data_IF_732374024621
#
_entry.id   IF_732374024621
#
_cell.length_a   1.000
_cell.length_b   1.000
_cell.length_c   1.000
_cell.angle_alpha   90.00
_cell.angle_beta   90.00
_cell.angle_gamma   90.00
#
_symmetry.space_group_name_H-M   'P 1'
#
loop_
_entity.id
_entity.type
_entity.pdbx_description
1 polymer ?
#
# COMPACT_ATOMS: atom_id res chain seq x y z
N UNK A 1 10.53 -6.26 9.27
CA UNK A 1 9.76 -6.69 8.07
C UNK A 1 8.42 -7.90 9.00
N UNK A 2 9.08 -8.41 10.08
CA UNK A 2 7.66 -9.69 10.41
C UNK A 2 6.95 -8.87 11.03
N UNK A 3 7.17 -7.45 11.56
CA UNK A 3 5.81 -7.23 12.44
C UNK A 3 4.99 -6.28 11.29
N UNK A 4 5.48 -5.49 10.53
CA UNK A 4 4.66 -5.33 9.01
C UNK A 4 3.49 -6.11 8.74
N UNK A 5 4.03 -7.30 8.73
CA UNK A 5 3.41 -8.64 7.80
C UNK A 5 2.29 -8.94 9.23
N UNK A 6 2.80 -9.17 9.97
CA UNK A 6 1.48 -9.24 11.48
C UNK A 6 0.79 -7.90 11.47
N UNK A 7 1.23 -6.42 11.33
CA UNK A 7 -0.15 -5.85 10.85
C UNK A 7 -1.01 -5.70 10.08
N UNK A 8 -0.57 -6.12 8.38
CA UNK A 8 -1.05 -6.28 8.07
C UNK A 8 -2.08 -7.51 8.00
N UNK A 9 -1.49 -8.48 8.29
CA UNK A 9 -2.40 -9.25 8.28
C UNK A 9 -3.77 -9.21 9.70
N UNK A 10 -3.60 -8.17 10.79
CA UNK A 10 -4.64 -7.94 11.64
C UNK A 10 -5.74 -7.03 10.62
N UNK A 11 -4.70 -6.45 9.73
CA UNK A 11 -5.76 -5.16 8.92
C UNK A 11 -6.83 -6.11 8.04
N UNK A 12 -6.53 -7.15 7.58
CA UNK A 12 -7.12 -8.35 7.01
C UNK A 12 -8.10 -9.10 7.93
N UNK A 13 -7.48 -9.00 8.32
CA UNK A 13 -9.09 -9.95 9.76
C UNK A 13 -9.78 -8.93 9.96
N UNK A 14 -9.53 -7.78 10.07
CA UNK A 14 -10.90 -6.53 10.47
C UNK A 14 -11.15 -6.37 9.45
N UNK A 15 -10.79 -6.19 8.32
CA UNK A 15 -11.69 -5.92 7.21
C UNK A 15 -12.50 -7.09 6.46
N UNK A 16 -12.42 -8.16 6.41
CA UNK A 16 -13.04 -9.67 6.22
C UNK A 16 -14.13 -9.59 7.52
N UNK A 17 -14.02 -9.07 8.33
CA UNK A 17 -14.81 -9.50 9.53
C UNK A 17 -15.96 -8.22 10.03
N UNK A 18 -15.32 -7.15 9.59
CA UNK A 18 -16.16 -5.47 9.95
C UNK A 18 -17.76 -5.44 10.18
N UNK A 19 -17.76 -6.07 9.15
CA UNK A 19 -19.50 -5.84 8.49
C UNK A 19 -20.15 -7.40 9.28
N UNK A 20 -19.62 -8.23 9.95
CA UNK A 20 -19.91 -9.77 10.57
C UNK A 20 -19.99 -8.44 12.32
N UNK A 21 -20.34 -7.44 12.39
CA UNK A 21 -20.32 -6.58 13.70
C UNK A 21 -21.93 -6.78 14.13
N UNK A 22 -22.15 -7.72 15.30
CA UNK A 22 -23.46 -7.48 15.82
C UNK A 22 -23.95 -6.63 17.08
N UNK A 23 -23.54 -5.80 17.00
CA UNK A 23 -23.83 -4.62 17.56
C UNK A 23 -24.84 -3.67 17.64
N UNK A 24 -25.62 -3.80 18.39
CA UNK A 24 -27.09 -2.77 17.63
C UNK A 24 -27.33 -1.07 17.38
N UNK A 25 -26.06 -0.71 18.14
CA UNK A 25 -25.00 0.35 18.00
C UNK A 25 -24.15 0.96 17.25
N UNK A 26 -23.64 -0.41 16.03
CA UNK A 26 -23.04 0.00 15.24
C UNK A 26 -23.77 0.12 13.35
N UNK A 27 -23.63 1.08 13.39
CA UNK A 27 -24.43 1.88 12.11
C UNK A 27 -23.26 2.04 10.64
N UNK A 28 -23.58 1.71 9.19
CA UNK A 28 -23.29 1.22 8.16
C UNK A 28 -22.11 2.59 8.02
N UNK A 29 -22.28 3.71 8.28
CA UNK A 29 -21.03 4.88 8.27
C UNK A 29 -19.53 4.43 8.92
N UNK A 30 -20.10 3.82 10.23
CA UNK A 30 -19.27 4.15 11.26
C UNK A 30 -18.13 2.50 10.35
N UNK A 31 -18.87 1.55 10.15
CA UNK A 31 -18.41 0.44 9.96
C UNK A 31 -17.83 0.73 8.43
N UNK A 32 -18.57 1.47 7.94
CA UNK A 32 -17.15 1.90 6.11
C UNK A 32 -16.09 3.08 6.43
N UNK A 33 -16.20 3.13 7.56
CA UNK A 33 -14.79 4.17 8.23
C UNK A 33 -14.24 3.49 8.78
N UNK A 34 -14.22 2.53 9.49
CA UNK A 34 -13.41 1.71 10.19
C UNK A 34 -12.95 0.57 8.85
N UNK A 35 -13.90 0.51 8.26
CA UNK A 35 -12.81 -0.69 7.11
C UNK A 35 -12.13 0.43 6.12
N UNK A 36 -11.92 1.59 5.67
CA UNK A 36 -11.27 2.02 5.34
C UNK A 36 -9.88 2.65 5.78
N UNK A 37 -10.18 2.97 7.14
CA UNK A 37 -8.98 3.12 8.34
C UNK A 37 -8.23 2.01 8.37
N UNK A 38 -8.49 0.89 8.49
CA UNK A 38 -7.95 -0.25 8.44
C UNK A 38 -7.26 -0.80 7.21
N UNK A 39 -7.56 -0.59 6.02
CA UNK A 39 -7.29 -0.27 4.78
C UNK A 39 -6.16 0.41 4.41
N UNK A 40 -6.01 1.59 4.47
CA UNK A 40 -5.03 3.05 4.60
C UNK A 40 -4.19 2.43 5.68
N UNK A 41 -4.16 1.28 6.94
CA UNK A 41 -3.30 1.25 7.70
C UNK A 41 -2.13 0.20 7.25
N UNK A 42 -3.25 -0.76 6.36
CA UNK A 42 -2.55 -1.83 5.69
C UNK A 42 -1.56 -1.45 4.19
N UNK A 43 -2.15 -0.76 3.74
CA UNK A 43 -1.55 -0.07 2.45
C UNK A 43 -0.01 0.75 3.01
N UNK A 44 -0.16 1.80 4.39
CA UNK A 44 0.88 2.55 4.91
C UNK A 44 2.05 1.35 5.98
N UNK A 45 1.67 0.34 5.96
CA UNK A 45 2.64 -0.77 6.27
C UNK A 45 3.47 -1.31 5.23
N UNK A 46 2.79 -1.77 4.17
CA UNK A 46 3.35 -1.63 2.58
C UNK A 46 4.36 -0.30 2.13
N UNK A 47 3.90 0.79 2.13
CA UNK A 47 4.72 1.55 2.27
C UNK A 47 6.02 2.05 3.35
N UNK A 48 5.60 1.78 4.22
CA UNK A 48 6.73 1.60 5.27
C UNK A 48 8.07 0.23 5.04
N UNK A 49 7.68 -0.88 4.79
CA UNK A 49 8.16 -1.55 4.45
C UNK A 49 9.19 -1.38 2.76
N UNK A 50 8.49 -1.16 2.17
CA UNK A 50 9.05 -0.90 1.04
C UNK A 50 9.93 0.13 0.90
N UNK A 51 9.83 1.10 1.99
CA UNK A 51 11.27 2.53 2.43
C UNK A 51 12.56 1.52 3.00
N UNK A 52 11.77 0.46 3.42
CA UNK A 52 13.00 0.06 4.63
C UNK A 52 13.70 -1.36 4.02
N UNK A 53 13.30 -2.03 3.24
CA UNK A 53 13.20 -3.65 2.53
C UNK A 53 13.20 -3.19 0.88
N UNK A 54 13.05 -1.83 0.19
CA UNK A 54 12.58 -1.80 -0.81
C UNK A 54 11.20 -2.96 -1.73
N UNK A 55 10.92 -3.58 -2.67
CA UNK A 55 10.38 -4.41 -3.03
C UNK A 55 10.09 -5.61 -2.66
N UNK A 56 8.86 -6.05 -2.28
CA UNK A 56 8.21 -6.93 -1.22
C UNK A 56 6.70 -7.97 -1.65
N UNK A 57 6.44 -8.86 -1.59
CA UNK A 57 5.40 -9.45 -1.62
C UNK A 57 4.16 -8.99 -1.24
N UNK A 58 3.05 -9.05 -2.05
CA UNK A 58 2.21 -8.61 -1.44
C UNK A 58 0.43 -9.61 -1.59
N UNK A 59 0.23 -9.38 -0.38
CA UNK A 59 -1.46 -10.26 0.43
C UNK A 59 -2.23 -10.08 -0.40
N UNK A 60 -2.76 -9.17 -0.61
CA UNK A 60 -3.58 -8.36 -0.90
C UNK A 60 -4.76 -9.13 0.24
N UNK A 61 -5.74 -9.47 0.04
CA UNK A 61 -6.80 -9.82 1.18
C UNK A 61 -6.29 -11.19 1.54
N UNK A 62 -5.58 -11.82 1.21
CA UNK A 62 -4.99 -12.86 1.57
C UNK A 62 -4.69 -13.05 3.40
N UNK A 63 -5.07 -14.06 3.80
CA UNK A 63 -4.80 -14.68 4.85
C UNK A 63 -4.16 -15.96 5.09
N UNK A 64 -2.50 -15.50 5.52
CA UNK A 64 -2.11 -17.15 5.03
C UNK A 64 -2.19 -17.81 6.58
N UNK A 65 -1.86 -19.20 5.81
CA UNK A 65 -2.48 -20.46 7.28
C UNK A 65 -0.67 -20.22 7.78
N UNK A 66 -0.93 -19.91 9.34
CA UNK A 66 0.68 -20.02 9.62
C UNK A 66 0.88 -21.74 10.46
N UNK A 67 -0.43 -22.42 10.01
CA UNK A 67 0.03 -23.63 10.69
C UNK A 67 0.58 -24.83 8.94
N UNK A 68 0.66 -23.96 7.80
CA UNK A 68 1.33 -24.41 6.37
C UNK A 68 2.93 -24.72 6.71
N UNK A 69 3.50 -25.35 5.51
CA UNK A 69 4.92 -25.35 5.84
C UNK A 69 5.55 -24.18 5.58
N UNK A 70 6.95 -23.98 5.72
CA UNK A 70 7.67 -22.69 5.25
C UNK A 70 7.54 -23.01 3.55
N UNK A 71 7.47 -23.51 2.92
CA UNK A 71 7.60 -23.64 1.40
C UNK A 71 6.63 -23.34 1.15
N UNK A 72 5.57 -23.70 1.60
CA UNK A 72 3.96 -23.06 1.29
C UNK A 72 3.90 -21.68 2.09
N UNK A 73 4.58 -21.46 2.59
CA UNK A 73 4.79 -20.02 3.00
C UNK A 73 5.53 -18.75 2.34
N UNK A 74 6.28 -19.61 1.16
CA UNK A 74 7.03 -18.89 0.83
C UNK A 74 6.58 -18.16 -0.69
N UNK A 75 6.91 -16.92 -0.78
CA UNK A 75 6.26 -15.74 -1.97
C UNK A 75 7.45 -15.30 -2.45
N UNK A 76 7.61 -15.41 -3.50
CA UNK A 76 8.81 -14.32 -4.40
C UNK A 76 8.38 -12.79 -4.14
N UNK A 77 8.96 -11.84 -4.10
CA UNK A 77 9.06 -10.18 -4.56
C UNK A 77 8.41 -9.99 -5.48
N UNK A 78 7.17 -8.97 -5.30
CA UNK A 78 6.44 -7.80 -6.18
C UNK A 78 7.71 -7.31 -7.26
N UNK A 79 7.17 -6.68 -8.24
CA UNK A 79 8.63 -5.72 -8.81
C UNK A 79 8.51 -4.61 -8.02
N UNK A 80 9.04 -3.74 -7.97
CA UNK A 80 8.76 -2.19 -7.30
C UNK A 80 7.80 -1.19 -7.62
N UNK A 81 7.83 -1.45 -9.36
CA UNK A 81 6.43 -1.04 -9.86
C UNK A 81 5.01 -1.33 -9.40
N UNK A 82 5.00 -2.34 -9.51
CA UNK A 82 3.60 -3.46 -8.92
C UNK A 82 3.76 -3.13 -7.02
N UNK A 83 4.22 -2.80 -6.46
CA UNK A 83 4.48 -2.48 -5.00
C UNK A 83 3.95 -0.92 -5.25
N UNK A 84 4.62 -0.35 -5.31
CA UNK A 84 3.79 1.01 -5.95
C UNK A 84 2.62 1.75 -6.49
N UNK A 85 2.28 0.55 -7.42
CA UNK A 85 1.20 0.65 -8.05
C UNK A 85 -0.38 0.04 -6.80
N UNK A 86 0.13 -0.66 -6.14
CA UNK A 86 -1.10 -1.51 -5.13
C UNK A 86 -1.08 -0.87 -3.70
N UNK A 87 0.32 0.05 -3.56
CA UNK A 87 0.10 1.07 -2.38
C UNK A 87 -0.70 2.73 -2.67
N UNK A 88 -0.14 2.55 -4.17
CA UNK A 88 -1.28 4.05 -4.54
C UNK A 88 -2.51 4.12 -5.21
N UNK A 89 -2.89 2.55 -5.37
CA UNK A 89 -4.17 2.16 -5.50
C UNK A 89 -4.84 1.74 -4.48
N UNK A 90 -4.64 1.27 -3.18
CA UNK A 90 -5.15 1.33 -1.82
C UNK A 90 -5.52 2.47 -1.48
N UNK A 91 -4.50 3.80 -1.31
CA UNK A 91 -4.41 4.65 -0.94
C UNK A 91 -5.76 5.26 -1.39
N UNK A 92 -5.76 6.00 -2.93
CA UNK A 92 -6.79 6.19 -3.95
C UNK A 92 -8.09 5.68 -3.21
N UNK A 93 -8.07 4.68 -3.43
CA UNK A 93 -9.74 3.87 -2.40
C UNK A 93 -9.81 4.33 -1.02
N UNK A 94 -9.32 5.03 -0.63
CA UNK A 94 -9.55 5.40 0.97
C UNK A 94 -9.45 6.75 0.41
N UNK A 95 -8.98 7.71 -0.07
CA UNK A 95 -9.23 8.95 -0.68
C UNK A 95 -10.33 9.42 -1.11
N UNK A 96 -11.14 8.65 -2.07
CA UNK A 96 -12.04 8.97 -2.92
C UNK A 96 -13.36 8.25 -2.32
N UNK A 97 -13.20 7.46 -1.17
CA UNK A 97 -14.47 6.86 -0.50
C UNK A 97 -15.27 8.54 0.42
N UNK A 98 -16.46 8.09 0.39
CA UNK A 98 -17.04 8.90 1.23
C UNK A 98 -16.64 8.58 2.79
N UNK A 99 -16.59 7.43 2.97
CA UNK A 99 -16.32 7.26 4.76
C UNK A 99 -14.74 7.80 5.06
N UNK A 100 -14.11 8.22 4.23
CA UNK A 100 -12.75 9.13 4.91
C UNK A 100 -13.50 10.40 4.65
N UNK A 101 -12.72 11.22 5.69
CA UNK A 101 -13.07 12.22 5.92
C UNK A 101 -11.77 13.14 5.27
N UNK A 102 -12.16 14.59 4.83
CA UNK A 102 -11.11 15.79 4.89
C UNK A 102 -10.76 16.02 5.71
N UNK A 103 -11.38 16.17 7.21
CA UNK A 103 -11.15 16.95 8.66
C UNK A 103 -12.08 15.81 9.69
N UNK A 104 -11.52 15.30 10.72
CA UNK A 104 -12.12 14.64 11.98
C UNK A 104 -12.34 15.68 12.87
N UNK A 105 -13.57 15.59 13.53
CA UNK A 105 -13.74 16.39 14.86
C UNK A 105 -12.54 15.83 16.19
N UNK A 106 -12.46 16.59 16.98
CA UNK A 106 -11.24 16.42 18.20
C UNK A 106 -11.12 14.86 18.83
N UNK A 107 -12.27 14.62 18.63
CA UNK A 107 -12.60 13.29 19.53
C UNK A 107 -11.71 11.90 18.31
N UNK A 108 -11.77 12.18 17.46
CA UNK A 108 -11.25 11.59 16.06
C UNK A 108 -10.24 11.96 16.04
N UNK A 109 -9.28 12.28 16.19
CA UNK A 109 -8.03 12.31 16.27
C UNK A 109 -6.65 11.51 15.73
N UNK A 110 -6.05 11.09 14.76
CA UNK A 110 -5.24 9.96 14.67
C UNK A 110 -5.81 9.17 13.45
N UNK A 111 -7.40 9.29 12.63
CA UNK A 111 -7.96 8.91 12.26
C UNK A 111 -7.09 9.42 10.59
N UNK A 112 -7.15 8.39 9.98
CA UNK A 112 -6.39 8.93 8.60
C UNK A 112 -7.20 9.83 7.44
N UNK A 113 -6.97 10.84 7.51
CA UNK A 113 -7.95 11.74 6.39
C UNK A 113 -7.58 11.50 4.55
N UNK A 114 -8.56 12.56 4.28
CA UNK A 114 -8.19 12.01 2.84
C UNK A 114 -7.00 12.80 2.16
N UNK A 115 -6.62 13.42 3.05
CA UNK A 115 -5.11 14.46 2.66
C UNK A 115 -4.24 13.77 3.16
N UNK A 116 -3.92 12.90 3.94
CA UNK A 116 -2.86 11.90 4.41
C UNK A 116 -2.93 10.80 3.69
N UNK A 117 -3.68 10.64 2.89
CA UNK A 117 -4.06 9.18 1.81
C UNK A 117 -3.10 10.14 0.54
N UNK A 118 -3.10 11.01 -0.06
CA UNK A 118 -2.64 11.69 -0.76
C UNK A 118 -1.72 12.18 -0.72
N UNK A 119 -1.02 12.83 0.50
CA UNK A 119 0.22 12.96 1.11
C UNK A 119 1.34 11.58 0.51
N UNK A 120 0.52 10.33 1.21
CA UNK A 120 1.86 9.13 1.06
C UNK A 120 1.63 9.13 -0.26
N UNK A 121 0.67 8.96 -0.99
CA UNK A 121 0.86 8.53 -2.91
C UNK A 121 1.75 9.58 -3.12
N UNK A 122 1.87 10.82 -3.03
CA UNK A 122 2.71 11.89 -3.65
C UNK A 122 4.33 11.86 -2.80
N UNK A 123 4.38 11.28 -1.65
CA UNK A 123 5.57 10.82 -1.04
C UNK A 123 5.92 9.50 -1.99
N UNK A 124 5.43 8.59 -2.37
CA UNK A 124 5.60 7.49 -2.89
C UNK A 124 5.96 7.25 -4.41
N UNK A 125 5.16 8.03 -5.24
CA UNK A 125 5.48 8.36 -6.53
C UNK A 125 6.93 9.61 -6.31
N UNK A 126 6.87 10.43 -5.60
CA UNK A 126 8.05 10.72 -5.74
C UNK A 126 9.47 10.38 -5.56
N UNK A 127 9.58 8.78 -4.53
CA UNK A 127 10.21 8.11 -4.53
C UNK A 127 10.52 7.24 -5.61
N UNK A 128 9.62 6.83 -6.28
CA UNK A 128 9.56 6.14 -7.24
C UNK A 128 10.48 6.96 -8.19
N UNK A 129 9.92 8.31 -9.17
CA UNK A 129 9.99 8.51 -9.65
C UNK A 129 12.22 9.32 -10.01
N UNK A 130 12.61 9.16 -8.71
CA UNK A 130 13.85 9.41 -8.67
C UNK A 130 14.80 8.52 -9.22
N UNK A 131 16.38 8.40 -9.27
CA UNK A 131 17.31 7.41 -10.46
C UNK A 131 17.75 6.32 -9.45
N UNK A 132 17.12 6.42 -8.33
CA UNK A 132 17.53 5.11 -7.68
C UNK A 132 16.42 3.75 -7.55
N UNK A 133 14.99 4.20 -8.09
CA UNK A 133 14.22 3.38 -8.50
C UNK A 133 13.84 3.55 -9.50
N UNK A 134 14.26 4.12 -11.18
CA UNK A 134 13.43 4.88 -12.11
C UNK A 134 15.09 4.63 -13.06
N UNK A 135 14.98 3.02 -13.49
CA UNK A 135 16.57 2.74 -14.62
C UNK A 135 17.14 2.72 -13.87
N UNK A 136 17.43 2.57 -13.15
CA UNK A 136 18.49 1.84 -12.16
C UNK A 136 19.55 0.98 -12.72
N UNK A 137 19.95 0.89 -13.91
CA UNK A 137 21.03 -0.52 -13.82
C UNK A 137 21.61 -0.80 -12.91
N UNK A 138 22.02 -0.46 -11.85
CA UNK A 138 22.89 -1.02 -10.61
C UNK A 138 21.89 -2.17 -9.97
N UNK A 139 20.97 -1.99 -10.12
CA UNK A 139 19.96 -3.14 -10.08
C UNK A 139 19.33 -4.40 -10.92
N UNK A 140 20.35 -4.12 -11.57
CA UNK A 140 19.98 -5.34 -12.93
C UNK A 140 20.13 -6.62 -12.49
N UNK A 141 21.01 -7.23 -11.43
CA UNK A 141 21.22 -8.13 -10.52
C UNK A 141 20.32 -8.44 -9.36
N UNK A 142 19.38 -7.51 -9.06
CA UNK A 142 18.38 -7.85 -7.93
C UNK A 142 17.04 -8.14 -8.82
N UNK A 143 17.12 -9.99 -8.90
CA UNK A 143 15.78 -10.50 -9.26
C UNK A 143 15.38 -11.74 -8.39
N UNK A 144 14.02 -12.16 -8.46
CA UNK A 144 13.53 -13.39 -8.13
C UNK A 144 14.38 -14.06 -8.60
N UNK A 145 14.36 -15.18 -7.79
CA UNK A 145 15.08 -17.08 -8.21
C UNK A 145 13.70 -17.27 -9.16
N UNK A 146 14.07 -18.49 -10.25
CA UNK A 146 13.82 -19.00 -10.77
C UNK A 146 12.72 -19.65 -10.02
N UNK A 147 11.78 -19.95 -10.27
CA UNK A 147 10.29 -20.86 -9.64
C UNK A 147 9.56 -21.85 -10.64
N UNK A 148 9.52 -22.41 -10.57
CA UNK A 148 7.51 -23.36 -11.41
C UNK A 148 6.42 -23.04 -10.79
N UNK A 149 6.66 -22.29 -8.87
CA UNK A 149 5.50 -22.46 -8.20
C UNK A 149 4.53 -20.59 -8.74
N UNK A 150 5.55 -19.74 -9.20
CA UNK A 150 4.78 -18.13 -8.83
C UNK A 150 5.83 -18.16 -10.81
N UNK A 151 5.46 -18.59 -11.89
CA UNK A 151 5.74 -18.41 -13.49
C UNK A 151 5.97 -16.67 -13.83
N UNK A 152 5.00 -16.04 -13.17
CA UNK A 152 5.19 -14.42 -13.81
C UNK A 152 5.79 -13.67 -12.97
N UNK A 153 6.57 -14.03 -11.54
CA UNK A 153 7.41 -13.48 -10.59
C UNK A 153 8.90 -14.75 -11.07
N UNK A 154 9.01 -15.24 -11.84
CA UNK A 154 10.24 -16.15 -12.19
C UNK A 154 11.19 -15.49 -12.14
N UNK A 155 12.41 -14.94 -11.87
CA UNK A 155 13.66 -14.64 -13.06
C UNK A 155 13.38 -13.58 -13.05
N UNK A 156 12.13 -12.51 -12.56
CA UNK A 156 12.47 -11.15 -13.21
C UNK A 156 13.55 -10.31 -12.07
N UNK A 157 13.27 -9.11 -12.96
CA UNK A 157 14.14 -7.81 -12.40
C UNK A 157 13.07 -7.24 -11.22
N UNK A 158 13.32 -7.08 -10.10
CA UNK A 158 12.79 -6.63 -9.16
C UNK A 158 12.64 -4.89 -8.91
N UNK A 159 13.67 -4.22 -10.01
CA UNK A 159 13.60 -2.95 -10.22
C UNK A 159 13.55 -2.12 -11.35
N UNK A 160 12.96 -1.35 -11.75
CA UNK A 160 12.68 -0.81 -13.12
C UNK A 160 14.36 -0.51 -13.82
N UNK A 161 14.72 -1.45 -15.26
CA UNK A 161 15.50 -1.39 -15.42
C UNK A 161 15.96 -0.06 -16.51
N UNK A 162 14.79 0.51 -17.39
CA UNK A 162 14.52 1.98 -18.06
C UNK A 162 13.73 3.18 -17.57
N UNK A 163 14.26 4.05 -17.88
CA UNK A 163 14.03 5.19 -17.36
C UNK A 163 12.33 5.77 -17.61
N UNK A 164 11.55 6.22 -16.74
CA UNK A 164 10.60 6.28 -17.67
C UNK A 164 10.27 7.77 -16.90
N UNK A 165 10.07 8.71 -17.80
CA UNK A 165 9.81 10.38 -17.51
C UNK A 165 8.77 10.97 -16.63
N UNK A 166 7.64 9.92 -17.16
CA UNK A 166 6.42 10.30 -16.54
C UNK A 166 6.48 9.91 -15.38
N UNK A 167 7.16 9.07 -14.75
CA UNK A 167 6.86 9.03 -13.47
C UNK A 167 6.75 10.23 -12.35
N UNK A 168 8.14 11.25 -12.85
CA UNK A 168 7.85 12.39 -12.41
C UNK A 168 6.70 13.54 -12.48
N UNK A 169 5.81 13.04 -13.88
CA UNK A 169 4.31 13.79 -14.01
C UNK A 169 3.55 13.63 -13.11
N UNK A 170 3.58 12.20 -12.71
CA UNK A 170 2.67 11.62 -11.93
C UNK A 170 2.69 11.76 -10.15
N UNK A 171 4.16 11.90 -9.86
CA UNK A 171 4.24 12.54 -8.68
C UNK A 171 4.12 14.00 -8.76
N UNK A 172 4.43 14.88 -9.19
CA UNK A 172 3.73 16.38 -9.16
C UNK A 172 1.82 16.29 -9.31
N UNK A 173 1.76 15.33 -10.25
CA UNK A 173 0.31 15.36 -10.31
C UNK A 173 -0.63 15.31 -8.84
N UNK A 174 0.25 14.11 -7.84
CA UNK A 174 -0.33 13.74 -6.72
C UNK A 174 -0.09 14.48 -5.55
N UNK A 175 1.18 15.62 -5.80
CA UNK A 175 1.29 16.89 -4.91
C UNK A 175 0.06 17.85 -4.56
N UNK A 176 0.32 18.22 -6.10
CA UNK A 176 -0.77 19.43 -6.78
C UNK A 176 -2.37 19.02 -5.89
N UNK A 177 -2.60 17.68 -6.33
CA UNK A 177 -3.93 16.83 -5.67
C UNK A 177 -4.06 17.51 -3.83
N UNK A 178 -2.84 17.50 -3.21
CA UNK A 178 -2.80 18.11 -1.32
C UNK A 178 -3.03 19.57 -1.66
N UNK A 179 -1.85 20.09 -2.81
CA UNK A 179 -1.74 21.47 -2.77
C UNK A 179 -3.40 22.18 -2.94
N UNK A 180 -4.12 21.57 -3.70
CA UNK A 180 -5.54 22.13 -4.02
C UNK A 180 -6.61 21.79 -3.33
N UNK A 181 -6.51 21.29 -2.26
CA UNK A 181 -7.50 20.85 -1.30
C UNK A 181 -7.51 22.07 -0.14
N UNK A 182 -8.65 22.73 -0.36
CA UNK A 182 -9.36 24.01 0.39
C UNK A 182 -9.04 23.21 2.10
N UNK A 183 -8.65 22.67 2.47
CA UNK A 183 -8.83 22.43 3.91
C UNK A 183 -6.69 22.61 4.32
N UNK A 184 -6.12 22.39 3.31
CA UNK A 184 -4.74 22.62 4.00
C UNK A 184 -3.84 24.07 3.08
N UNK A 185 -4.48 24.89 2.95
CA UNK A 185 -4.46 26.35 2.82
C UNK A 185 -4.18 27.52 4.10
#
# INVERSE_FOLDING_TARGET
MASYYKGIRECNIFMQNVYSCSDPLANKADLDMYYYQAKFARAFYYFCMMRDYGPVFLLGDELLDFTASTEDLYRPRNTWDECVDYVVSEMTACAESDAVKTQFEAAEYGLATKGTCYAVISRLLLYSARDLFNGNTLYSGVKNPVTADFPELSGVNLFPQTYDANKWLEAAKAAKKVIDMPNYK
#
